data_IF_372174742766
#
_entry.id   IF_372174742766
#
_cell.length_a   1.000
_cell.length_b   1.000
_cell.length_c   1.000
_cell.angle_alpha   90.00
_cell.angle_beta   90.00
_cell.angle_gamma   90.00
#
_symmetry.space_group_name_H-M   'P 1'
#
loop_
_entity.id
_entity.type
_entity.pdbx_description
1 polymer ?
#
# COMPACT_ATOMS: atom_id res chain seq x y z
N UNK A 1 8.23 2.45 27.85
CA UNK A 1 8.91 2.22 26.44
C UNK A 1 8.10 2.39 25.57
N UNK A 2 8.12 3.17 23.90
CA UNK A 2 7.11 3.55 23.40
C UNK A 2 8.09 2.74 22.05
N UNK A 3 7.26 1.96 21.18
CA UNK A 3 7.38 1.17 20.62
C UNK A 3 6.70 1.81 19.14
N UNK A 4 7.86 2.66 18.34
CA UNK A 4 7.36 3.37 17.18
C UNK A 4 7.10 2.74 16.03
N UNK A 5 5.76 2.28 15.95
CA UNK A 5 5.25 1.49 14.78
C UNK A 5 6.09 1.58 13.36
N UNK A 6 6.72 0.75 12.96
CA UNK A 6 7.64 1.20 11.79
C UNK A 6 6.95 0.88 10.57
N UNK A 7 6.37 2.07 9.59
CA UNK A 7 5.21 2.13 8.37
C UNK A 7 6.32 2.11 7.14
N UNK A 8 6.17 1.16 6.58
CA UNK A 8 6.93 1.13 5.13
C UNK A 8 6.42 2.25 4.31
N UNK A 9 7.20 2.83 3.46
CA UNK A 9 6.76 4.62 2.90
C UNK A 9 7.95 4.30 1.65
N UNK A 10 7.15 4.99 0.70
CA UNK A 10 8.01 5.06 -0.77
C UNK A 10 9.54 5.90 -0.29
N UNK A 11 10.23 5.55 -0.87
CA UNK A 11 12.06 6.22 -0.95
C UNK A 11 12.34 7.07 -1.55
N UNK A 12 11.16 6.73 -3.06
CA UNK A 12 11.30 8.17 -3.97
C UNK A 12 10.08 9.06 -3.97
N UNK A 13 9.97 10.35 -3.95
CA UNK A 13 8.91 11.38 -4.27
C UNK A 13 8.89 10.99 -5.73
N UNK A 14 7.22 10.83 -6.22
CA UNK A 14 7.01 10.49 -7.65
C UNK A 14 5.60 11.27 -8.02
N UNK A 15 5.17 12.09 -9.43
CA UNK A 15 4.26 12.52 -9.48
C UNK A 15 2.97 11.28 -9.57
N UNK A 16 1.97 11.80 -8.90
CA UNK A 16 0.82 11.19 -9.09
C UNK A 16 0.68 10.00 -7.55
N UNK A 17 1.94 10.13 -6.68
CA UNK A 17 1.76 9.49 -5.53
C UNK A 17 0.72 9.09 -4.90
N UNK A 18 0.33 7.66 -4.96
CA UNK A 18 -0.89 7.41 -4.46
C UNK A 18 -1.37 7.89 -2.43
N UNK A 19 -0.02 8.07 -1.94
CA UNK A 19 -0.34 7.98 -0.75
C UNK A 19 -1.66 8.28 0.04
N UNK A 20 -1.77 9.37 -0.12
CA UNK A 20 -3.04 10.12 0.54
C UNK A 20 -4.32 9.31 0.31
N UNK A 21 -4.23 8.54 -0.66
CA UNK A 21 -5.71 7.49 -0.98
C UNK A 21 -5.79 6.18 -0.56
N UNK A 22 -4.12 5.63 0.15
CA UNK A 22 -4.25 4.05 0.29
C UNK A 22 -5.45 3.40 1.28
N UNK A 23 -6.08 4.72 1.73
CA UNK A 23 -7.06 3.89 2.82
C UNK A 23 -8.39 3.95 2.43
N UNK A 24 -8.73 4.77 1.15
CA UNK A 24 -9.68 4.42 0.33
C UNK A 24 -9.64 3.55 -1.06
N UNK A 25 -8.38 3.12 -1.21
CA UNK A 25 -8.01 2.23 -2.39
C UNK A 25 -8.21 0.88 -1.26
N UNK A 26 -7.76 0.72 -0.13
CA UNK A 26 -7.82 -0.59 0.32
C UNK A 26 -9.14 -0.95 0.88
N UNK A 27 -10.02 0.26 0.78
CA UNK A 27 -11.57 -0.52 1.38
C UNK A 27 -12.44 -0.86 0.21
N UNK A 28 -11.62 -0.92 -1.18
CA UNK A 28 -12.09 -1.66 -2.56
C UNK A 28 -11.06 -2.49 -2.93
N UNK A 29 -10.06 -3.01 -2.22
CA UNK A 29 -9.66 -4.29 -2.32
C UNK A 29 -10.54 -5.63 -2.09
N UNK A 30 -9.98 -6.68 -2.87
CA UNK A 30 -10.76 -7.64 -2.55
C UNK A 30 -10.74 -8.42 -0.55
N UNK A 31 -11.57 -8.80 -0.46
CA UNK A 31 -11.39 -8.96 1.33
C UNK A 31 -9.81 -10.53 1.13
N UNK A 32 -10.48 -11.33 0.16
CA UNK A 32 -9.00 -12.36 -0.06
C UNK A 32 -8.15 -11.91 0.03
N UNK A 33 -7.58 -10.78 -0.08
CA UNK A 33 -6.08 -10.21 -0.14
C UNK A 33 -5.92 -9.83 1.17
N UNK A 34 -6.76 -9.24 1.91
CA UNK A 34 -6.94 -8.76 3.26
C UNK A 34 -6.61 -10.11 4.33
N UNK A 35 -7.22 -11.27 4.09
CA UNK A 35 -7.53 -12.46 4.72
C UNK A 35 -6.08 -13.39 4.32
N UNK A 36 -5.27 -12.57 3.40
CA UNK A 36 -3.88 -13.35 2.78
C UNK A 36 -3.98 -14.55 1.93
N UNK A 37 -5.63 -15.19 1.44
CA UNK A 37 -6.06 -16.33 0.78
C UNK A 37 -5.33 -15.95 -1.23
N UNK A 38 -5.14 -14.55 -1.30
CA UNK A 38 -4.48 -13.82 -2.44
C UNK A 38 -2.95 -13.99 -1.92
N UNK A 39 -2.09 -14.65 -2.63
CA UNK A 39 -0.64 -15.04 -2.25
C UNK A 39 0.19 -14.07 -3.43
N UNK A 40 -0.20 -13.25 -4.49
CA UNK A 40 0.47 -13.03 -5.36
C UNK A 40 -0.21 -11.62 -5.44
N UNK A 41 0.03 -10.33 -5.44
CA UNK A 41 -0.29 -8.86 -6.04
C UNK A 41 1.23 -8.39 -6.77
N UNK A 42 -0.06 -7.97 -7.99
CA UNK A 42 1.00 -7.21 -9.35
C UNK A 42 0.61 -5.99 -9.64
N UNK A 43 1.18 -4.54 -9.16
CA UNK A 43 0.96 -3.43 -9.69
C UNK A 43 1.78 -2.98 -11.14
N UNK A 44 1.31 -3.57 -11.78
CA UNK A 44 1.77 -2.62 -13.78
C UNK A 44 2.66 -1.45 -13.29
N UNK A 45 1.83 -0.69 -12.84
CA UNK A 45 1.78 1.42 -12.69
C UNK A 45 1.93 1.48 -11.10
N UNK A 46 3.26 1.01 -10.70
CA UNK A 46 3.72 0.90 -9.30
C UNK A 46 4.31 2.44 -9.11
N UNK A 47 4.83 3.16 -9.91
CA UNK A 47 5.41 4.35 -9.32
C UNK A 47 6.04 4.63 -8.56
N UNK A 48 5.69 5.33 -7.33
CA UNK A 48 6.49 5.65 -6.60
C UNK A 48 6.57 4.26 -5.18
N UNK A 49 5.68 3.27 -5.24
CA UNK A 49 5.55 2.01 -4.67
C UNK A 49 4.90 2.59 -2.97
N UNK A 50 4.30 4.28 -3.32
CA UNK A 50 3.01 4.17 -1.91
C UNK A 50 2.28 3.12 -0.91
#
# INVERSE_FOLDING_TARGET
MITAKRQVKPFLKWAGGKGQLLDRIAAHLPPALKTGRIKKYFEPFLGGGA
#
